data_IF_400848636071
#
_entry.id   IF_400848636071
#
_cell.length_a   1.000
_cell.length_b   1.000
_cell.length_c   1.000
_cell.angle_alpha   90.00
_cell.angle_beta   90.00
_cell.angle_gamma   90.00
#
_symmetry.space_group_name_H-M   'P 1'
#
loop_
_entity.id
_entity.type
_entity.pdbx_description
1 polymer ?
#
# COMPACT_ATOMS: atom_id res chain seq x y z
N UNK A 1 -0.87 3.69 16.43
CA UNK A 1 -1.57 2.43 16.02
C UNK A 1 -2.01 2.48 15.12
N UNK A 2 -1.25 1.74 14.00
CA UNK A 2 -1.84 1.73 12.70
C UNK A 2 -3.37 1.22 12.30
N UNK A 3 -4.00 2.29 11.57
CA UNK A 3 -5.67 1.92 11.48
C UNK A 3 -5.48 1.26 9.88
N UNK A 4 -5.08 1.27 9.04
CA UNK A 4 -5.53 0.82 7.60
C UNK A 4 -4.41 0.80 7.02
N UNK A 5 -3.80 0.25 5.98
CA UNK A 5 -2.69 -0.29 5.38
C UNK A 5 -3.01 0.27 3.79
N UNK A 6 -2.49 0.64 2.86
CA UNK A 6 -2.61 0.75 1.70
C UNK A 6 -1.70 -0.07 1.16
N UNK A 7 -1.72 -0.59 -0.22
CA UNK A 7 -1.13 -1.14 -0.65
C UNK A 7 -0.79 -0.28 -1.90
N UNK A 8 0.53 -0.47 -3.12
CA UNK A 8 1.33 0.25 -3.83
C UNK A 8 0.13 0.86 -5.03
N UNK A 9 -0.86 -0.18 -5.19
CA UNK A 9 -1.84 0.29 -6.41
C UNK A 9 -2.88 0.99 -5.93
N UNK A 10 -3.46 0.88 -4.92
CA UNK A 10 -4.29 1.88 -3.37
C UNK A 10 -3.72 3.08 -3.83
N UNK A 11 -2.33 3.22 -3.45
CA UNK A 11 -1.89 4.64 -3.29
C UNK A 11 -1.71 5.19 -4.79
N UNK A 12 -1.58 4.74 -5.45
CA UNK A 12 -1.28 5.22 -6.88
C UNK A 12 -2.60 5.69 -7.97
N UNK A 13 -3.79 4.66 -7.33
CA UNK A 13 -4.93 4.86 -7.48
C UNK A 13 -5.64 6.31 -6.66
N UNK A 14 -5.23 6.69 -5.92
CA UNK A 14 -5.51 7.80 -4.85
C UNK A 14 -5.03 9.17 -5.59
N UNK A 15 -3.53 8.85 -6.02
CA UNK A 15 -3.02 9.70 -6.61
C UNK A 15 -3.55 10.51 -7.63
N UNK A 16 -4.51 9.40 -8.71
CA UNK A 16 -4.55 9.37 -9.85
C UNK A 16 -6.06 10.10 -9.79
N UNK A 17 -6.65 10.06 -8.87
CA UNK A 17 -7.71 10.44 -8.72
C UNK A 17 -9.09 9.24 -8.74
N UNK A 18 -8.36 7.83 -8.86
CA UNK A 18 -9.23 6.97 -9.43
C UNK A 18 -9.92 6.06 -8.33
N UNK A 19 -10.30 6.75 -6.80
CA UNK A 19 -10.91 5.33 -5.98
C UNK A 19 -11.97 6.30 -6.23
N UNK A 20 -13.18 5.28 -6.89
CA UNK A 20 -14.57 5.53 -6.84
C UNK A 20 -15.16 4.72 -5.77
N UNK A 21 -14.72 3.66 -5.58
CA UNK A 21 -16.13 3.22 -4.54
C UNK A 21 -16.16 4.02 -2.93
N UNK A 22 -17.53 4.62 -2.84
CA UNK A 22 -17.69 5.36 -1.85
C UNK A 22 -17.42 5.01 -0.27
N UNK A 23 -17.59 4.07 0.11
CA UNK A 23 -17.39 3.57 1.24
C UNK A 23 -15.83 3.20 1.62
N UNK A 24 -15.26 2.96 0.52
CA UNK A 24 -13.72 2.84 1.02
C UNK A 24 -12.90 4.78 0.97
N UNK A 25 -13.58 5.56 0.15
CA UNK A 25 -13.03 6.80 0.46
C UNK A 25 -13.55 7.82 1.93
N UNK A 26 -14.58 7.05 2.39
CA UNK A 26 -15.39 7.53 3.44
C UNK A 26 -14.34 7.11 4.90
N UNK A 27 -14.22 5.37 4.78
CA UNK A 27 -13.25 5.20 5.46
C UNK A 27 -11.92 5.66 5.44
N UNK A 28 -10.97 6.07 4.26
CA UNK A 28 -9.48 6.49 4.50
C UNK A 28 -9.90 7.96 4.97
N UNK A 29 -10.96 8.65 4.60
CA UNK A 29 -11.22 10.30 5.23
C UNK A 29 -11.07 10.01 6.98
N UNK A 30 -11.66 8.91 7.54
CA UNK A 30 -12.19 8.95 8.92
C UNK A 30 -10.92 7.91 9.55
N UNK A 31 -9.88 7.38 8.82
CA UNK A 31 -8.99 6.61 9.32
C UNK A 31 -8.11 7.49 10.39
N UNK A 32 -7.50 6.96 11.52
CA UNK A 32 -6.83 7.92 11.80
C UNK A 32 -5.26 7.38 12.00
N UNK A 33 -5.12 6.51 11.52
CA UNK A 33 -3.30 6.99 11.28
C UNK A 33 -3.35 5.20 9.78
N UNK A 34 -3.70 5.37 8.73
CA UNK A 34 -3.43 4.79 7.48
C UNK A 34 -2.02 5.11 6.91
N UNK A 35 -1.64 4.02 6.37
CA UNK A 35 -0.01 3.64 6.53
C UNK A 35 -0.15 3.30 4.99
N UNK A 36 1.19 3.60 4.44
CA UNK A 36 2.09 2.94 3.45
C UNK A 36 3.09 2.55 3.55
N UNK A 37 3.89 1.27 3.45
CA UNK A 37 4.68 0.64 3.71
C UNK A 37 5.87 1.25 2.65
N UNK A 38 7.26 1.72 3.24
CA UNK A 38 8.43 1.91 2.60
C UNK A 38 8.71 1.76 1.69
N UNK A 39 8.43 -0.09 1.22
CA UNK A 39 9.08 -0.68 0.46
C UNK A 39 8.06 -0.19 -0.84
N UNK A 40 6.86 0.27 -0.74
CA UNK A 40 5.66 0.67 -2.24
C UNK A 40 6.97 1.77 -2.76
N UNK A 41 7.96 2.38 -2.50
CA UNK A 41 8.49 3.73 -2.95
C UNK A 41 9.51 2.49 -4.13
N UNK A 42 10.43 2.01 -3.19
CA UNK A 42 11.04 0.68 -4.37
C UNK A 42 10.33 -0.04 -5.50
N UNK A 43 9.00 -0.22 -5.15
CA UNK A 43 8.09 -1.02 -5.33
C UNK A 43 7.51 -0.15 -7.22
N UNK A 44 7.42 1.25 -6.54
CA UNK A 44 7.35 2.22 -7.87
C UNK A 44 8.01 2.50 -8.38
N UNK A 45 9.47 2.40 -7.83
CA UNK A 45 10.43 3.38 -8.74
C UNK A 45 11.00 2.51 -9.10
N UNK A 46 10.95 0.73 -8.96
CA UNK A 46 11.15 0.05 -9.83
C UNK A 46 10.37 -0.60 -11.33
N UNK A 47 9.18 -0.15 -11.00
CA UNK A 47 8.28 -0.34 -12.07
C UNK A 47 8.36 0.91 -13.02
N UNK A 48 8.44 1.68 -12.51
CA UNK A 48 8.74 2.93 -13.54
C UNK A 48 9.98 2.41 -13.90
N UNK A 49 10.95 2.56 -13.66
CA UNK A 49 12.37 2.11 -14.55
C UNK A 49 12.11 1.38 -15.75
N UNK A 50 11.73 -0.09 -15.04
CA UNK A 50 11.29 -0.76 -16.20
C UNK A 50 10.12 -0.27 -17.48
N UNK A 51 9.56 0.58 -17.27
CA UNK A 51 8.19 1.44 -17.85
C UNK A 51 6.87 0.58 -17.80
N UNK A 52 6.82 0.23 -17.07
CA UNK A 52 5.52 -0.69 -16.46
C UNK A 52 4.39 0.60 -15.95
N UNK A 53 4.95 1.74 -15.83
CA UNK A 53 3.98 2.99 -14.72
C UNK A 53 4.41 3.71 -15.41
N UNK A 54 3.70 4.14 -15.83
CA UNK A 54 3.46 5.51 -15.81
C UNK A 54 3.38 6.93 -14.96
N UNK A 55 4.44 8.11 -14.22
CA UNK A 55 4.13 9.15 -13.49
C UNK A 55 4.23 10.59 -13.55
N UNK A 56 3.94 11.70 -13.08
CA UNK A 56 3.82 13.04 -13.69
C UNK A 56 4.97 13.28 -12.73
N UNK A 57 5.76 12.65 -13.05
CA UNK A 57 7.31 12.91 -12.11
C UNK A 57 8.69 12.61 -13.09
N UNK A 58 10.06 12.65 -12.50
CA UNK A 58 10.81 12.01 -13.42
C UNK A 58 11.74 10.77 -11.79
N UNK A 59 12.13 10.06 -12.64
CA UNK A 59 12.59 8.94 -11.63
C UNK A 59 13.06 9.73 -10.06
N UNK A 60 13.83 10.15 -10.47
CA UNK A 60 14.70 11.19 -9.14
C UNK A 60 13.83 12.26 -8.03
N UNK A 61 12.85 11.99 -8.83
CA UNK A 61 11.54 12.91 -8.07
C UNK A 61 10.68 11.69 -7.28
N UNK A 62 10.84 10.69 -7.67
CA UNK A 62 9.77 9.78 -7.17
C UNK A 62 9.16 9.46 -5.41
N UNK A 63 11.04 9.85 -4.77
CA UNK A 63 10.55 10.03 -3.46
C UNK A 63 9.30 11.26 -2.68
N UNK A 64 9.68 11.96 -3.08
CA UNK A 64 9.26 13.63 -3.27
C UNK A 64 7.88 13.47 -3.16
N UNK A 65 7.32 12.77 -4.86
CA UNK A 65 6.21 12.36 -5.58
C UNK A 65 5.62 12.13 -4.29
N UNK A 66 6.04 10.42 -3.96
CA UNK A 66 5.20 9.59 -2.42
C UNK A 66 5.16 10.16 -1.19
N UNK A 67 5.86 10.93 -0.80
CA UNK A 67 5.54 12.02 -0.04
C UNK A 67 4.49 13.11 -0.07
N UNK A 68 4.23 13.62 -1.09
CA UNK A 68 3.04 14.40 -1.15
C UNK A 68 1.92 14.11 -1.34
N UNK A 69 1.88 12.70 -1.79
CA UNK A 69 0.64 12.02 -1.89
C UNK A 69 0.23 12.03 -0.34
N UNK A 70 0.90 11.29 0.42
CA UNK A 70 1.25 10.65 1.60
C UNK A 70 0.82 12.08 2.97
N UNK A 71 1.28 13.28 2.00
CA UNK A 71 0.81 14.38 3.12
C UNK A 71 -0.03 14.60 2.76
N UNK A 72 -0.47 14.60 1.78
CA UNK A 72 -2.17 15.65 1.40
C UNK A 72 -2.84 14.75 2.02
N UNK A 73 -3.14 13.15 1.89
CA UNK A 73 -4.17 12.57 2.64
C UNK A 73 -3.61 12.39 4.05
N UNK A 74 -2.81 12.50 4.47
CA UNK A 74 -2.85 12.33 6.10
C UNK A 74 -2.46 10.75 6.18
N UNK A 75 -1.46 10.34 5.56
CA UNK A 75 -0.78 8.75 5.49
C UNK A 75 0.33 8.91 5.70
N UNK A 76 0.79 7.94 6.46
CA UNK A 76 2.16 7.74 6.88
C UNK A 76 2.81 6.89 6.64
N UNK A 77 4.06 7.44 5.92
CA UNK A 77 4.62 6.56 5.09
C UNK A 77 5.83 5.64 6.58
N UNK A 78 5.70 4.47 6.71
CA UNK A 78 6.25 3.46 7.76
C UNK A 78 7.30 2.44 6.70
N UNK A 79 7.90 2.77 7.90
CA UNK A 79 9.53 2.17 7.61
C UNK A 79 9.39 0.91 7.89
N UNK A 80 10.15 -0.18 6.56
CA UNK A 80 9.96 -1.41 6.38
C UNK A 80 10.91 -1.91 7.55
N UNK A 81 10.74 -2.83 8.72
CA UNK A 81 10.83 -3.48 9.55
C UNK A 81 11.82 -5.00 9.35
N UNK A 82 12.81 -5.59 10.18
CA UNK A 82 13.23 -6.76 10.18
C UNK A 82 12.05 -7.54 10.38
N UNK A 83 11.32 -7.58 11.10
CA UNK A 83 10.14 -8.69 11.63
C UNK A 83 9.17 -8.54 10.60
N UNK A 84 9.03 -7.29 9.87
CA UNK A 84 8.08 -7.58 8.75
C UNK A 84 8.29 -8.24 7.74
N UNK A 85 9.98 -7.83 6.87
CA UNK A 85 10.50 -8.78 6.35
C UNK A 85 10.47 -10.62 6.56
N UNK A 86 10.88 -11.18 7.79
CA UNK A 86 10.95 -12.32 8.06
C UNK A 86 9.12 -12.79 8.39
N UNK A 87 8.23 -12.52 8.69
CA UNK A 87 6.94 -12.39 8.53
C UNK A 87 6.04 -12.25 6.87
N UNK A 88 6.68 -11.66 6.49
CA UNK A 88 6.36 -11.87 4.77
C UNK A 88 7.05 -13.13 4.29
N UNK A 89 7.82 -13.69 5.17
CA UNK A 89 8.32 -15.00 4.23
C UNK A 89 7.70 -16.58 4.57
N UNK A 90 7.07 -16.08 6.20
CA UNK A 90 6.00 -16.90 7.17
C UNK A 90 4.78 -17.07 6.58
N UNK A 91 4.22 -16.01 5.55
CA UNK A 91 2.94 -16.48 5.05
C UNK A 91 2.44 -17.47 3.94
N UNK A 92 1.59 -17.82 4.04
CA UNK A 92 1.52 -18.75 3.58
C UNK A 92 1.33 -18.36 1.60
N UNK A 93 1.52 -19.81 0.75
CA UNK A 93 2.04 -19.30 -0.28
C UNK A 93 1.04 -19.09 -1.81
N UNK A 94 -0.46 -17.84 -1.21
CA UNK A 94 -1.43 -17.73 -1.72
C UNK A 94 -0.98 -16.83 -2.73
N UNK A 95 0.33 -16.18 -2.28
CA UNK A 95 0.46 -14.73 -3.05
C UNK A 95 1.82 -14.69 -3.20
N UNK A 96 2.62 -14.43 -4.63
CA UNK A 96 4.05 -14.57 -4.92
C UNK A 96 4.49 -13.35 -4.53
N UNK A 97 3.94 -12.35 -4.97
CA UNK A 97 4.60 -11.07 -4.99
C UNK A 97 5.14 -10.57 -3.53
N UNK A 98 6.98 -10.26 -3.22
CA UNK A 98 7.37 -9.93 -2.20
C UNK A 98 6.70 -8.36 -1.74
N UNK A 99 6.20 -7.56 -2.94
CA UNK A 99 6.10 -6.38 -2.44
C UNK A 99 4.83 -6.36 -1.20
N UNK A 100 3.33 -7.25 -1.76
CA UNK A 100 2.32 -7.55 -1.70
C UNK A 100 2.39 -8.43 -0.58
N UNK A 101 3.38 -9.41 -0.06
CA UNK A 101 3.85 -10.40 0.90
C UNK A 101 4.19 -9.22 1.91
N UNK A 102 5.30 -8.49 2.29
CA UNK A 102 5.02 -7.52 2.71
C UNK A 102 4.01 -6.32 3.69
N UNK A 103 3.41 -5.96 2.68
CA UNK A 103 2.30 -4.99 3.42
C UNK A 103 1.10 -6.21 3.58
N UNK A 104 0.90 -7.57 3.49
CA UNK A 104 0.29 -8.42 4.17
C UNK A 104 0.53 -9.03 5.11
N UNK A 105 1.66 -9.12 5.40
CA UNK A 105 2.44 -9.15 6.98
C UNK A 105 2.25 -7.95 7.95
N UNK A 106 2.82 -6.90 7.52
CA UNK A 106 2.02 -5.32 8.00
C UNK A 106 0.93 -5.51 8.64
N UNK A 107 -0.19 -5.89 7.16
CA UNK A 107 -2.04 -5.47 7.92
C UNK A 107 -2.20 -6.91 9.12
N UNK A 108 -1.29 -8.10 9.22
CA UNK A 108 -1.81 -9.25 9.67
C UNK A 108 -1.37 -8.63 11.05
N UNK A 109 -0.04 -8.19 11.11
CA UNK A 109 0.70 -7.91 12.71
C UNK A 109 -0.38 -6.99 13.09
N UNK A 110 -0.77 -5.83 12.63
CA UNK A 110 -1.36 -4.44 12.99
C UNK A 110 -2.82 -4.80 13.23
N UNK A 111 -3.10 -6.15 12.65
CA UNK A 111 -4.63 -6.69 12.74
C UNK A 111 -5.93 -5.43 12.39
N UNK A 112 -5.10 -4.85 11.15
CA UNK A 112 -6.08 -4.00 10.13
C UNK A 112 -6.12 -4.55 8.85
N UNK A 113 -7.13 -3.58 8.31
CA UNK A 113 -7.90 -3.78 6.88
C UNK A 113 -6.43 -3.01 5.98
N UNK A 114 -6.44 -3.72 4.99
CA UNK A 114 -6.20 -3.31 3.92
C UNK A 114 -6.71 -2.67 2.34
N UNK A 115 -6.55 -1.42 2.09
CA UNK A 115 -6.96 -1.00 1.10
C UNK A 115 -6.56 -1.65 -0.40
N UNK A 116 -7.29 -2.46 -0.87
CA UNK A 116 -6.24 -3.20 -2.28
C UNK A 116 -7.82 -3.33 -3.20
N UNK A 117 -7.36 -3.57 -4.63
CA UNK A 117 -8.06 -4.31 -5.42
C UNK A 117 -7.84 -5.67 -5.65
N UNK A 118 -6.59 -6.13 -5.24
CA UNK A 118 -6.05 -7.57 -5.85
C UNK A 118 -6.52 -8.75 -4.95
N UNK A 119 -7.54 -9.59 -5.77
CA UNK A 119 -8.26 -10.50 -5.45
C UNK A 119 -7.57 -11.37 -3.91
N UNK A 120 -5.98 -12.00 -4.67
CA UNK A 120 -5.50 -12.65 -3.68
C UNK A 120 -5.08 -12.56 -2.45
N UNK A 121 -5.43 -10.93 -1.70
CA UNK A 121 -5.32 -10.11 -0.64
C UNK A 121 -6.76 -11.25 0.38
N UNK A 122 -7.18 -11.77 -0.68
CA UNK A 122 -8.80 -12.45 0.51
C UNK A 122 -8.58 -13.88 1.12
N UNK A 123 -7.38 -14.15 0.29
CA UNK A 123 -6.90 -15.65 0.62
C UNK A 123 -6.08 -15.78 2.15
N UNK A 124 -5.98 -14.10 2.49
CA UNK A 124 -4.91 -14.23 4.02
C UNK A 124 -6.54 -13.66 4.82
N UNK A 125 -6.00 -13.63 5.91
CA UNK A 125 -6.97 -13.27 7.64
C UNK A 125 -6.80 -11.62 7.40
N UNK A 126 -7.02 -10.66 6.51
CA UNK A 126 -7.37 -9.36 6.86
C UNK A 126 -8.58 -8.87 6.24
N UNK A 127 -9.10 -8.35 6.59
CA UNK A 127 -10.28 -7.50 5.62
C UNK A 127 -9.68 -6.66 4.80
N UNK A 128 -10.46 -6.80 3.11
CA UNK A 128 -9.97 -6.24 2.24
C UNK A 128 -11.16 -4.87 2.06
N UNK A 129 -10.83 -4.35 1.73
CA UNK A 129 -11.60 -2.45 1.13
C UNK A 129 -10.71 -2.60 0.38
N UNK A 130 -11.54 -2.67 -1.25
CA UNK A 130 -11.61 -2.16 -2.52
C UNK A 130 -11.60 -0.68 -3.00
N UNK A 131 -10.66 0.02 -3.30
CA UNK A 131 -11.17 1.24 -3.38
C UNK A 131 -11.81 1.74 -4.92
N UNK A 132 -11.99 0.56 -5.80
CA UNK A 132 -12.59 0.75 -6.68
C UNK A 132 -13.75 -0.12 -7.13
#
# INVERSE_FOLDING_TARGET
VTSHVLDTCALLDLAAGRWTDRVARRELASARRPVVLSVAVWEIARKFRLGKLQLPCEQTQILDFVGEICLRHQIVLESLTPEICHAAELLPPHHEDPFDRMVLAMATKAQCPVFTTDKRFRDYPVRVIAQC
#
